data_IF_225364276767
#
_entry.id   IF_225364276767
#
_cell.length_a   1.000
_cell.length_b   1.000
_cell.length_c   1.000
_cell.angle_alpha   90.00
_cell.angle_beta   90.00
_cell.angle_gamma   90.00
#
_symmetry.space_group_name_H-M   'P 1'
#
loop_
_entity.id
_entity.type
_entity.pdbx_description
1 polymer ?
#
# COMPACT_ATOMS: atom_id res chain seq x y z
N UNK A 1 6.67 65.37 4.81
CA UNK A 1 5.78 64.80 4.21
C UNK A 1 7.02 63.44 4.19
N UNK A 2 7.21 62.72 4.95
CA UNK A 2 8.28 61.70 4.82
C UNK A 2 7.54 60.60 4.92
N UNK A 3 7.13 59.78 4.03
CA UNK A 3 7.06 58.29 3.93
C UNK A 3 7.90 57.22 3.92
N UNK A 4 8.20 56.59 5.14
CA UNK A 4 8.71 55.52 4.63
C UNK A 4 7.86 54.31 5.14
N UNK A 5 7.45 53.54 3.88
CA UNK A 5 7.39 52.14 3.91
C UNK A 5 7.92 51.22 3.66
N UNK A 6 7.63 50.50 4.90
CA UNK A 6 8.70 49.45 4.81
C UNK A 6 8.40 48.12 4.25
N UNK A 7 9.30 47.77 3.09
CA UNK A 7 9.16 46.33 2.17
C UNK A 7 10.17 45.37 2.82
N UNK A 8 9.79 44.74 3.64
CA UNK A 8 10.22 43.46 4.11
C UNK A 8 9.43 42.25 4.73
N UNK A 9 9.65 41.65 3.58
CA UNK A 9 9.25 39.91 4.47
C UNK A 9 7.92 39.14 4.79
N UNK A 10 7.13 38.14 4.26
CA UNK A 10 6.44 37.45 4.61
C UNK A 10 6.82 36.09 3.33
N UNK A 11 7.60 35.33 3.40
CA UNK A 11 7.90 34.05 2.99
C UNK A 11 7.80 33.12 4.37
N UNK A 12 6.85 31.80 4.56
CA UNK A 12 6.96 31.37 5.20
C UNK A 12 5.78 31.03 6.66
N UNK A 13 4.60 31.01 5.87
CA UNK A 13 3.57 30.11 6.58
C UNK A 13 2.76 29.34 6.00
N UNK A 14 3.36 27.81 6.01
CA UNK A 14 2.72 26.90 5.44
C UNK A 14 3.06 25.25 5.74
N UNK A 15 3.54 25.32 6.67
CA UNK A 15 4.17 24.03 7.11
C UNK A 15 3.86 23.33 8.43
N UNK A 16 2.63 24.32 9.14
CA UNK A 16 1.80 23.94 10.43
C UNK A 16 0.92 23.40 10.20
N UNK A 17 0.20 22.75 9.17
CA UNK A 17 -1.30 22.65 9.14
C UNK A 17 -1.28 21.20 8.67
N UNK A 18 -0.34 20.22 8.71
CA UNK A 18 -0.21 18.91 8.01
C UNK A 18 -0.84 17.87 9.24
N UNK A 19 -0.74 18.29 10.47
CA UNK A 19 -1.28 17.23 11.65
C UNK A 19 -2.53 17.12 12.08
N UNK A 20 -3.35 17.59 11.50
CA UNK A 20 -5.20 17.29 11.54
C UNK A 20 -5.91 16.19 11.02
N UNK A 21 -5.93 14.84 12.08
CA UNK A 21 -7.00 14.10 11.70
C UNK A 21 -6.55 13.13 10.82
N UNK A 22 -5.64 12.15 11.41
CA UNK A 22 -5.82 10.95 10.87
C UNK A 22 -7.17 9.98 11.72
N UNK A 23 -7.72 9.58 11.55
CA UNK A 23 -8.94 9.08 12.73
C UNK A 23 -8.38 7.73 12.62
N UNK A 24 -7.56 7.39 13.96
CA UNK A 24 -6.99 6.38 14.12
C UNK A 24 -7.36 5.45 15.39
N UNK A 25 -7.93 4.22 14.79
CA UNK A 25 -7.24 2.92 16.16
C UNK A 25 -5.91 2.61 16.11
N UNK A 26 -4.72 3.29 15.73
CA UNK A 26 -3.19 3.06 15.47
C UNK A 26 -3.09 4.70 16.17
N UNK A 27 -2.25 4.16 17.42
CA UNK A 27 -1.81 5.45 18.56
C UNK A 27 -0.73 5.65 17.61
N UNK A 28 -0.14 6.93 16.97
CA UNK A 28 1.20 7.55 16.82
C UNK A 28 0.98 8.74 17.47
N UNK A 29 1.98 9.08 17.75
CA UNK A 29 1.97 10.23 18.74
C UNK A 29 2.96 11.07 18.29
N UNK A 30 2.28 12.58 18.78
CA UNK A 30 2.60 13.92 18.44
C UNK A 30 4.48 14.21 17.87
N UNK A 31 5.65 13.35 18.68
CA UNK A 31 6.73 13.05 18.37
C UNK A 31 6.95 12.27 17.64
N UNK A 32 5.97 11.50 16.79
CA UNK A 32 6.57 10.19 15.75
C UNK A 32 6.29 11.45 14.08
N UNK A 33 5.66 12.17 14.32
CA UNK A 33 5.03 13.22 13.32
C UNK A 33 6.28 13.81 12.45
N UNK A 34 7.01 14.18 13.88
CA UNK A 34 8.26 15.29 13.82
C UNK A 34 9.27 14.84 13.63
N UNK A 35 9.71 13.37 13.20
CA UNK A 35 10.70 12.76 12.64
C UNK A 35 10.42 11.96 11.15
N UNK A 36 9.57 12.02 10.58
CA UNK A 36 9.14 11.57 9.15
C UNK A 36 10.11 11.86 8.36
N UNK A 37 10.27 11.65 7.78
CA UNK A 37 11.25 12.12 6.34
C UNK A 37 10.36 12.77 5.11
N UNK A 38 11.10 13.36 4.78
CA UNK A 38 10.15 14.08 3.54
C UNK A 38 9.97 12.61 2.23
N UNK A 39 8.88 12.29 2.80
CA UNK A 39 8.15 11.10 1.25
C UNK A 39 6.87 11.81 1.41
N UNK A 40 6.24 11.46 0.44
CA UNK A 40 4.94 11.18 0.22
C UNK A 40 4.24 10.09 -0.90
N UNK A 41 5.15 9.11 -1.29
CA UNK A 41 5.17 8.30 -1.89
C UNK A 41 6.10 6.34 -1.13
N UNK A 42 4.82 5.75 -1.46
CA UNK A 42 5.74 4.44 -0.35
C UNK A 42 4.93 3.23 -0.69
N UNK A 43 5.66 1.99 -0.47
CA UNK A 43 4.85 0.90 -1.13
C UNK A 43 5.66 -0.23 -0.63
N UNK A 44 5.00 -1.55 0.17
CA UNK A 44 5.35 -2.84 1.14
C UNK A 44 6.64 -3.24 -0.30
N UNK A 45 6.34 -2.94 -1.64
CA UNK A 45 7.25 -3.99 -2.70
C UNK A 45 8.12 -2.21 -3.23
N UNK A 46 9.34 -2.37 -2.49
CA UNK A 46 10.25 -1.39 -3.60
C UNK A 46 10.63 -1.79 -4.70
N UNK A 47 10.63 -2.84 -5.51
CA UNK A 47 11.74 -2.86 -6.36
C UNK A 47 10.75 -3.58 -7.25
N UNK A 48 9.69 -4.25 -7.29
CA UNK A 48 8.18 -3.80 -8.14
C UNK A 48 6.87 -3.18 -7.29
N UNK A 49 7.29 -2.09 -7.12
CA UNK A 49 5.98 -1.23 -6.88
C UNK A 49 4.33 -1.58 -7.20
N UNK A 50 3.45 -1.68 -6.79
CA UNK A 50 2.28 -2.06 -7.45
C UNK A 50 1.94 -0.08 -8.58
N UNK A 51 1.49 -0.69 -9.61
CA UNK A 51 1.15 0.96 -10.66
C UNK A 51 -0.17 1.39 -10.40
N UNK A 52 -0.30 2.15 -11.02
CA UNK A 52 -1.85 2.98 -10.33
C UNK A 52 -2.18 2.95 -12.09
N UNK A 53 -3.66 2.68 -12.15
CA UNK A 53 -4.46 2.53 -13.43
C UNK A 53 -4.98 4.24 -13.78
N UNK A 54 -6.03 4.60 -12.73
CA UNK A 54 -6.68 5.81 -12.51
C UNK A 54 -5.69 6.93 -12.64
N UNK A 55 -4.87 6.76 -11.81
CA UNK A 55 -3.92 8.00 -11.29
C UNK A 55 -2.14 7.77 -12.04
N UNK A 56 -2.90 6.88 -12.77
CA UNK A 56 -1.33 6.39 -13.68
C UNK A 56 -0.67 7.98 -14.09
N UNK A 57 -0.93 8.83 -14.33
CA UNK A 57 -0.36 10.37 -15.28
C UNK A 57 -0.08 10.83 -13.73
N UNK A 58 -0.21 10.74 -12.64
CA UNK A 58 0.30 11.73 -11.50
C UNK A 58 1.63 11.12 -10.59
N UNK A 59 1.27 10.08 -10.70
CA UNK A 59 2.52 9.11 -9.94
C UNK A 59 3.86 7.99 -10.92
N UNK A 60 4.86 8.63 -11.13
CA UNK A 60 5.95 8.46 -11.46
C UNK A 60 6.63 7.13 -11.06
N UNK A 61 7.78 6.22 -10.97
CA UNK A 61 8.10 5.40 -10.37
C UNK A 61 8.55 6.16 -9.11
N UNK A 62 8.72 5.40 -8.06
CA UNK A 62 9.66 5.78 -6.56
C UNK A 62 10.74 5.78 -6.87
N UNK A 63 11.15 6.90 -6.55
CA UNK A 63 12.87 7.58 -6.85
C UNK A 63 13.65 6.38 -6.10
N UNK A 64 14.58 5.91 -6.66
CA UNK A 64 15.80 5.32 -6.48
C UNK A 64 15.83 5.89 -5.31
N UNK A 65 16.93 7.05 -4.53
CA UNK A 65 17.17 7.48 -3.93
C UNK A 65 15.83 7.57 -2.59
N UNK A 66 14.50 7.21 -2.68
CA UNK A 66 13.73 7.13 -1.66
C UNK A 66 13.86 5.87 -1.00
N UNK A 67 14.14 4.62 -1.69
CA UNK A 67 14.18 3.01 -1.44
C UNK A 67 14.70 3.39 -0.03
N UNK A 68 16.04 3.61 0.10
CA UNK A 68 16.76 3.18 1.48
C UNK A 68 16.12 4.33 2.58
N UNK A 69 15.83 5.25 2.16
CA UNK A 69 14.92 5.91 3.06
C UNK A 69 13.51 5.37 3.01
N UNK A 70 12.93 5.04 2.91
CA UNK A 70 11.73 4.24 2.89
C UNK A 70 11.80 2.87 3.98
N UNK A 71 12.49 2.14 3.47
CA UNK A 71 12.79 0.97 4.25
C UNK A 71 13.85 0.97 5.37
N UNK A 72 14.28 2.53 5.64
CA UNK A 72 14.84 2.57 7.17
C UNK A 72 13.97 3.25 8.36
N UNK A 73 12.92 4.15 7.60
CA UNK A 73 11.90 4.63 8.36
C UNK A 73 10.69 3.59 9.14
N UNK A 74 10.45 2.70 7.38
CA UNK A 74 9.52 1.95 8.05
C UNK A 74 9.38 0.95 7.43
N UNK A 75 10.47 -0.38 8.36
CA UNK A 75 11.01 -1.54 8.14
C UNK A 75 10.04 -2.55 8.05
N UNK A 76 8.74 -2.09 8.85
CA UNK A 76 7.46 -2.50 8.63
C UNK A 76 6.36 -2.98 7.68
N UNK A 77 6.93 -1.86 6.62
CA UNK A 77 6.19 -1.97 5.27
C UNK A 77 6.36 -3.36 4.41
N UNK A 78 6.03 -4.24 4.68
CA UNK A 78 5.75 -5.87 4.43
C UNK A 78 4.61 -6.53 3.34
N UNK A 79 4.62 -6.30 2.36
CA UNK A 79 3.29 -7.49 1.67
C UNK A 79 2.67 -7.75 2.69
N UNK A 80 1.19 -8.53 2.84
CA UNK A 80 0.77 -9.08 3.41
C UNK A 80 0.86 -11.32 2.75
N UNK A 81 1.28 -11.81 3.08
CA UNK A 81 1.67 -13.16 2.55
C UNK A 81 0.30 -13.89 3.46
N UNK A 82 -0.37 -14.77 2.27
CA UNK A 82 -1.60 -15.65 2.78
C UNK A 82 -1.07 -16.60 2.10
N UNK A 83 -1.49 -17.68 2.71
CA UNK A 83 -1.18 -19.10 1.90
C UNK A 83 -2.49 -19.39 0.70
N UNK A 84 -1.94 -19.40 -0.24
CA UNK A 84 -3.12 -20.05 -1.51
C UNK A 84 -3.32 -20.97 -1.88
N UNK A 85 -2.81 -21.63 -0.80
CA UNK A 85 -3.10 -23.39 -0.68
C UNK A 85 -2.50 -24.51 -1.65
N UNK A 86 -2.33 -25.52 -1.40
CA UNK A 86 -1.44 -26.73 -2.29
C UNK A 86 -2.25 -26.88 -3.22
N UNK A 87 -3.60 -27.00 -3.24
CA UNK A 87 -4.33 -27.35 -4.07
C UNK A 87 -4.59 -26.93 -5.82
N UNK A 88 -5.22 -27.47 -6.71
CA UNK A 88 -4.79 -26.75 -8.24
C UNK A 88 -5.93 -25.22 -7.97
N UNK A 89 -6.43 -24.98 -9.51
CA UNK A 89 -6.57 -23.74 -9.66
C UNK A 89 -7.40 -23.14 -8.94
N UNK A 90 -8.26 -23.91 -8.90
CA UNK A 90 -9.74 -23.47 -7.89
C UNK A 90 -9.82 -23.03 -7.08
N UNK A 91 -8.54 -23.66 -5.59
CA UNK A 91 -8.97 -23.21 -4.61
C UNK A 91 -7.89 -22.02 -4.65
N UNK A 92 -6.75 -21.81 -5.41
CA UNK A 92 -6.03 -20.39 -5.72
C UNK A 92 -6.81 -19.07 -5.65
N UNK A 93 -8.27 -19.58 -7.02
CA UNK A 93 -8.85 -18.45 -7.41
C UNK A 93 -10.20 -18.34 -6.01
N UNK A 94 -10.45 -19.31 -5.37
CA UNK A 94 -11.01 -19.43 -4.43
C UNK A 94 -10.63 -18.23 -3.46
N UNK A 95 -8.58 -18.17 -2.72
CA UNK A 95 -8.29 -17.83 -1.84
C UNK A 95 -8.37 -16.13 -2.62
N UNK A 96 -8.31 -16.10 -4.04
CA UNK A 96 -8.07 -14.69 -4.35
C UNK A 96 -8.93 -13.87 -4.35
N UNK A 97 -10.38 -14.58 -4.35
CA UNK A 97 -11.48 -13.99 -4.27
C UNK A 97 -12.32 -13.50 -3.13
N UNK A 98 -11.69 -14.04 -1.86
CA UNK A 98 -12.18 -13.77 -0.39
C UNK A 98 -10.96 -12.51 -0.17
N UNK A 99 -9.82 -12.71 -0.76
CA UNK A 99 -8.62 -11.06 -0.24
C UNK A 99 -9.10 -10.18 -1.23
N UNK A 100 -9.64 -10.76 -2.37
CA UNK A 100 -10.07 -9.10 -2.98
C UNK A 100 -11.01 -8.77 -2.70
N UNK A 101 -12.11 -9.48 -2.02
CA UNK A 101 -13.51 -9.27 -1.74
C UNK A 101 -13.41 -8.53 -0.21
N UNK A 102 -12.52 -8.82 0.85
CA UNK A 102 -12.43 -8.66 2.00
C UNK A 102 -11.57 -7.29 2.23
N UNK A 103 -10.63 -7.02 1.22
CA UNK A 103 -9.72 -5.64 0.57
C UNK A 103 -10.85 -4.45 -0.19
N UNK A 104 -11.74 -4.87 -0.73
CA UNK A 104 -12.29 -4.15 -1.43
C UNK A 104 -13.71 -3.94 -0.64
N UNK A 105 -14.26 -4.35 0.25
CA UNK A 105 -15.15 -4.07 1.14
C UNK A 105 -14.74 -3.24 2.23
N UNK A 106 -13.42 -3.57 2.64
CA UNK A 106 -12.52 -2.94 3.87
C UNK A 106 -12.42 -1.16 3.25
N UNK A 107 -12.07 -1.34 1.90
CA UNK A 107 -11.95 -0.40 1.31
C UNK A 107 -12.98 0.88 1.15
N UNK A 108 -14.14 -0.13 0.64
CA UNK A 108 -15.04 0.89 0.63
C UNK A 108 -16.26 1.19 1.70
N UNK A 109 -15.65 0.66 2.96
CA UNK A 109 -16.17 1.08 4.33
C UNK A 109 -15.33 1.87 5.07
N UNK A 110 -14.07 1.64 4.55
CA UNK A 110 -13.12 2.59 5.06
C UNK A 110 -13.30 4.58 5.22
N UNK A 111 -14.07 5.42 6.15
CA UNK A 111 -14.29 6.82 5.93
C UNK A 111 -13.31 7.82 5.26
N UNK A 112 -14.19 8.35 4.24
CA UNK A 112 -12.85 9.03 2.97
C UNK A 112 -12.52 8.47 2.05
N UNK A 113 -12.76 7.25 1.99
CA UNK A 113 -11.91 6.40 1.08
C UNK A 113 -13.33 6.34 0.20
N UNK A 114 -12.85 6.13 -1.44
CA UNK A 114 -13.84 6.65 -2.59
C UNK A 114 -12.78 5.27 -3.64
N UNK A 115 -14.05 4.13 -4.06
CA UNK A 115 -12.93 2.91 -4.67
C UNK A 115 -12.97 3.42 -6.16
N UNK A 116 -12.29 3.71 -6.77
CA UNK A 116 -12.19 4.13 -8.16
C UNK A 116 -11.72 3.11 -9.42
N UNK A 117 -11.21 1.79 -8.66
CA UNK A 117 -10.67 1.31 -9.91
C UNK A 117 -10.79 -0.41 -9.30
N UNK A 118 -11.43 -1.12 -9.46
CA UNK A 118 -11.15 -2.85 -9.09
C UNK A 118 -11.10 -3.76 -10.18
N UNK A 119 -10.47 -4.68 -10.46
CA UNK A 119 -9.83 -5.64 -11.41
C UNK A 119 -10.03 -6.62 -10.87
N UNK A 120 -10.45 -7.80 -10.99
CA UNK A 120 -10.49 -9.26 -10.43
C UNK A 120 -9.63 -10.26 -11.25
N UNK A 121 -9.51 -11.43 -11.19
CA UNK A 121 -8.54 -12.03 -11.77
C UNK A 121 -9.30 -12.39 -13.07
N UNK A 122 -10.15 -12.92 -13.49
CA UNK A 122 -11.95 -13.15 -14.21
C UNK A 122 -11.19 -11.94 -15.74
N UNK A 123 -10.60 -10.57 -15.04
CA UNK A 123 -11.22 -9.57 -16.18
C UNK A 123 -9.42 -9.58 -16.32
N UNK A 124 -8.41 -10.30 -15.59
CA UNK A 124 -6.65 -10.24 -15.87
C UNK A 124 -6.27 -11.30 -16.87
N UNK A 125 -7.27 -12.36 -17.03
CA UNK A 125 -6.91 -13.14 -18.07
C UNK A 125 -6.71 -12.73 -19.17
N UNK A 126 -7.41 -11.23 -20.13
CA UNK A 126 -7.66 -10.83 -20.93
C UNK A 126 -6.48 -9.66 -21.45
N UNK A 127 -5.37 -9.77 -20.48
CA UNK A 127 -4.70 -8.95 -20.69
C UNK A 127 -3.36 -8.48 -19.83
N UNK A 128 -2.00 -8.85 -19.70
CA UNK A 128 -1.39 -8.36 -18.51
C UNK A 128 -1.41 -7.29 -17.83
N UNK A 129 -1.47 -7.54 -16.51
CA UNK A 129 -1.94 -6.32 -15.75
C UNK A 129 -0.54 -5.57 -15.05
N UNK A 130 -0.47 -4.30 -14.94
CA UNK A 130 -0.12 -3.81 -13.96
C UNK A 130 1.86 -4.04 -13.56
N UNK A 131 2.58 -4.29 -14.61
CA UNK A 131 4.12 -4.57 -13.61
C UNK A 131 4.15 -5.77 -12.87
N UNK A 132 4.53 -7.12 -13.09
CA UNK A 132 5.38 -7.89 -12.89
C UNK A 132 7.01 -8.51 -13.34
N UNK A 133 7.71 -8.94 -12.89
CA UNK A 133 8.76 -9.76 -12.74
C UNK A 133 8.10 -11.48 -13.81
N UNK A 134 8.74 -11.87 -14.23
CA UNK A 134 8.52 -12.73 -15.27
C UNK A 134 8.40 -14.09 -13.90
N UNK A 135 7.38 -14.70 -14.04
CA UNK A 135 6.86 -15.82 -13.03
C UNK A 135 5.75 -15.63 -12.25
N UNK A 136 5.15 -14.33 -11.99
CA UNK A 136 4.49 -13.63 -10.93
C UNK A 136 3.53 -13.36 -11.59
N UNK A 137 2.31 -13.76 -11.70
CA UNK A 137 1.08 -13.68 -12.38
C UNK A 137 -0.17 -12.47 -11.09
N UNK A 138 -0.43 -11.12 -11.86
CA UNK A 138 -1.17 -10.10 -11.15
C UNK A 138 -2.45 -11.01 -11.22
N UNK A 139 -3.40 -11.18 -10.21
CA UNK A 139 -4.22 -11.86 -10.02
C UNK A 139 -5.26 -11.00 -9.36
N UNK A 140 -5.33 -9.63 -9.28
CA UNK A 140 -5.75 -8.68 -8.83
C UNK A 140 -5.64 -6.82 -8.33
N UNK A 141 -6.33 -6.23 -8.70
CA UNK A 141 -6.48 -4.84 -8.18
C UNK A 141 -7.10 -3.70 -7.85
N UNK A 142 -6.86 -3.37 -6.95
CA UNK A 142 -7.79 -2.02 -6.30
C UNK A 142 -6.99 -1.33 -6.44
N UNK A 143 -7.80 -0.07 -6.80
CA UNK A 143 -7.63 1.27 -6.66
C UNK A 143 -8.54 1.69 -5.64
N UNK A 144 -8.08 3.21 -4.64
CA UNK A 144 -8.97 3.79 -4.10
C UNK A 144 -8.45 5.20 -3.94
N UNK A 145 -9.18 6.31 -3.77
CA UNK A 145 -8.88 7.63 -3.03
C UNK A 145 -9.11 8.18 -1.71
N UNK A 146 -7.95 8.34 -0.91
CA UNK A 146 -8.24 8.50 0.35
C UNK A 146 -8.23 10.16 0.46
N UNK A 147 -9.22 10.19 1.27
CA UNK A 147 -9.54 11.81 1.12
C UNK A 147 -8.82 12.78 2.58
N UNK A 148 -8.19 13.30 3.03
CA UNK A 148 -8.02 14.31 4.59
C UNK A 148 -8.91 14.91 4.85
N UNK A 149 -9.19 15.14 6.43
CA UNK A 149 -10.81 15.79 6.58
C UNK A 149 -10.43 16.63 6.47
N UNK A 150 -9.54 17.56 7.23
CA UNK A 150 -9.41 18.69 7.68
C UNK A 150 -8.85 19.47 6.27
N UNK A 151 -7.77 19.35 5.47
CA UNK A 151 -7.40 19.60 4.10
C UNK A 151 -7.65 19.67 2.84
N UNK A 152 -8.61 18.47 2.90
CA UNK A 152 -9.22 17.32 1.69
C UNK A 152 -7.87 17.25 0.36
N UNK A 153 -6.86 17.05 1.26
CA UNK A 153 -5.65 16.74 0.08
C UNK A 153 -6.45 15.14 -0.25
N UNK A 154 -5.95 14.63 -1.20
CA UNK A 154 -6.11 13.44 -1.64
C UNK A 154 -4.76 12.71 -1.74
N UNK A 155 -4.32 11.49 -1.14
CA UNK A 155 -3.96 10.19 -2.12
C UNK A 155 -4.17 9.25 -2.25
N UNK A 156 -3.45 8.67 -3.27
CA UNK A 156 -4.16 7.34 -4.11
C UNK A 156 -3.55 5.97 -3.48
N UNK A 157 -4.30 5.42 -3.49
CA UNK A 157 -4.21 3.76 -3.29
C UNK A 157 -4.21 2.60 -4.00
N UNK A 158 -3.03 2.01 -4.09
CA UNK A 158 -3.06 1.02 -4.94
C UNK A 158 -2.87 -0.78 -4.32
N UNK A 159 -3.29 -0.92 -4.38
CA UNK A 159 -3.82 -2.78 -3.88
C UNK A 159 -3.46 -3.74 -5.11
N UNK A 160 -2.51 -4.44 -4.76
CA UNK A 160 -1.96 -5.64 -5.91
C UNK A 160 -1.70 -7.07 -5.57
N UNK A 161 -2.66 -7.90 -5.84
CA UNK A 161 -2.50 -9.07 -5.32
C UNK A 161 -1.38 -10.17 -6.74
N UNK A 162 -0.59 -10.52 -5.61
CA UNK A 162 0.18 -12.07 -7.06
C UNK A 162 -0.01 -12.85 -6.19
N UNK A 163 0.27 -13.50 -7.11
CA UNK A 163 0.57 -15.35 -6.71
C UNK A 163 1.66 -15.49 -7.22
N UNK A 164 2.81 -15.67 -6.10
CA UNK A 164 3.76 -16.36 -6.10
C UNK A 164 4.13 -18.01 -5.73
N UNK A 165 4.59 -18.83 -6.60
CA UNK A 165 4.99 -20.06 -5.92
C UNK A 165 6.40 -19.68 -4.53
N UNK A 166 6.36 -20.54 -3.51
CA UNK A 166 7.46 -20.62 -3.02
C UNK A 166 8.53 -20.92 -3.34
N UNK A 167 9.53 -19.65 -3.73
CA UNK A 167 10.87 -20.28 -4.12
C UNK A 167 11.43 -20.91 -3.19
N UNK A 168 12.06 -22.19 -3.17
CA UNK A 168 12.45 -22.57 -2.05
C UNK A 168 13.57 -21.74 -1.95
N UNK A 169 13.71 -21.11 -0.44
CA UNK A 169 14.89 -20.54 -0.24
C UNK A 169 16.06 -21.50 -0.42
N UNK A 170 16.94 -20.96 -1.16
CA UNK A 170 17.89 -22.24 -1.54
C UNK A 170 19.11 -22.56 -1.08
N UNK A 171 18.97 -21.92 0.39
CA UNK A 171 19.73 -21.89 1.65
C UNK A 171 19.07 -22.65 2.97
N UNK A 172 18.10 -23.41 2.80
CA UNK A 172 17.40 -24.19 3.69
C UNK A 172 17.47 -25.59 3.46
N UNK A 173 18.12 -26.59 3.35
CA UNK A 173 17.84 -27.80 3.09
C UNK A 173 16.36 -28.41 3.39
N UNK A 174 15.63 -28.58 2.36
CA UNK A 174 14.08 -28.79 2.53
C UNK A 174 13.97 -30.35 3.37
N UNK A 175 13.57 -30.16 4.24
CA UNK A 175 13.25 -31.35 4.64
C UNK A 175 12.28 -31.64 3.71
N UNK A 176 12.91 -33.62 3.47
CA UNK A 176 12.20 -34.18 2.41
C UNK A 176 10.23 -34.31 2.93
N UNK A 177 9.77 -33.84 2.20
CA UNK A 177 8.11 -33.11 2.39
C UNK A 177 7.69 -31.89 2.40
N UNK A 178 8.65 -30.92 2.09
CA UNK A 178 8.08 -29.77 2.13
C UNK A 178 7.48 -28.99 0.73
N UNK A 179 6.25 -29.45 0.58
CA UNK A 179 5.56 -29.56 -0.42
C UNK A 179 5.51 -27.77 -0.81
N UNK A 180 5.92 -27.34 -1.90
CA UNK A 180 6.28 -26.15 -2.23
C UNK A 180 4.64 -25.27 -2.78
N UNK A 181 4.41 -24.77 -1.28
CA UNK A 181 2.96 -24.09 -1.76
C UNK A 181 3.16 -22.34 -2.72
N UNK A 182 2.02 -22.56 -2.54
CA UNK A 182 1.41 -21.02 -3.66
C UNK A 182 1.01 -19.96 -2.55
N UNK A 183 1.90 -19.19 -2.77
CA UNK A 183 1.19 -17.94 -2.25
C UNK A 183 1.00 -16.67 -2.57
N UNK A 184 -0.12 -16.24 -1.78
CA UNK A 184 -0.62 -15.07 -2.61
C UNK A 184 0.12 -13.75 -1.95
N UNK A 185 0.63 -13.11 -2.47
CA UNK A 185 1.26 -11.88 -2.25
C UNK A 185 0.24 -10.55 -1.94
N UNK A 186 -0.23 -9.44 -1.47
CA UNK A 186 -1.17 -8.39 -1.44
C UNK A 186 0.08 -7.40 -1.19
N UNK A 187 0.44 -6.74 -2.16
CA UNK A 187 0.91 -5.73 -2.67
C UNK A 187 0.73 -4.06 -2.28
N UNK A 188 1.01 -2.86 -1.91
CA UNK A 188 -0.08 -1.77 -1.13
C UNK A 188 1.23 -0.71 -1.78
N UNK A 189 0.83 0.03 -2.39
CA UNK A 189 1.84 1.59 -2.69
C UNK A 189 0.65 2.84 -2.06
N UNK A 190 0.91 3.61 -1.55
CA UNK A 190 0.69 4.80 -0.78
C UNK A 190 0.73 6.34 -1.42
N UNK A 191 0.52 7.11 -2.28
CA UNK A 191 1.27 8.23 -2.14
C UNK A 191 0.06 9.51 -2.64
N UNK A 192 0.66 10.65 -2.22
CA UNK A 192 0.21 12.13 -2.01
C UNK A 192 0.10 12.45 -3.91
N UNK A 193 -1.52 13.49 -3.98
CA UNK A 193 -1.57 14.00 -5.02
C UNK A 193 -0.60 15.36 -4.91
N UNK A 194 -0.09 15.40 -3.56
CA UNK A 194 0.50 17.20 -3.35
C UNK A 194 1.25 17.21 -2.31
N UNK A 195 2.23 18.24 -1.93
CA UNK A 195 3.20 18.05 -1.14
C UNK A 195 4.66 17.74 -1.44
N UNK A 196 5.49 17.69 -0.72
CA UNK A 196 6.90 16.92 -0.75
C UNK A 196 6.73 15.78 0.06
N UNK A 197 6.23 16.10 1.51
CA UNK A 197 6.56 15.24 2.19
C UNK A 197 4.75 15.21 2.74
N UNK A 198 4.89 13.36 3.52
CA UNK A 198 3.14 13.22 4.35
C UNK A 198 2.93 13.07 6.23
N UNK A 199 4.08 13.34 6.30
CA UNK A 199 4.31 12.94 7.78
C UNK A 199 4.43 11.76 8.05
N UNK A 200 4.60 10.21 7.34
CA UNK A 200 4.25 9.17 7.45
C UNK A 200 2.87 8.90 7.21
N UNK A 201 2.08 9.75 7.23
CA UNK A 201 0.40 9.51 6.53
C UNK A 201 0.52 8.40 5.69
N UNK A 202 1.31 8.03 4.75
CA UNK A 202 0.92 6.92 3.55
C UNK A 202 0.97 5.54 4.37
N UNK A 203 2.21 5.64 4.97
CA UNK A 203 3.21 4.30 5.51
C UNK A 203 1.78 4.09 7.01
N UNK A 204 1.75 4.78 7.50
CA UNK A 204 0.29 4.76 8.69
C UNK A 204 -1.06 4.12 7.59
N UNK A 205 -1.44 4.85 6.80
CA UNK A 205 -2.53 4.20 5.79
C UNK A 205 -2.18 2.83 5.12
N UNK A 206 -1.27 2.57 4.59
CA UNK A 206 -0.82 0.78 4.51
C UNK A 206 -1.05 0.12 5.56
N UNK A 207 -0.12 0.32 6.80
CA UNK A 207 -0.33 -0.29 8.15
C UNK A 207 -1.42 -0.85 8.78
N UNK A 208 -1.85 0.57 8.19
CA UNK A 208 -3.68 0.33 9.51
C UNK A 208 -4.47 -0.50 8.22
N UNK A 209 -5.11 -0.22 6.79
CA UNK A 209 -5.14 -1.13 6.23
C UNK A 209 -5.06 -2.46 5.84
N UNK A 210 -3.41 -3.21 6.03
CA UNK A 210 -2.52 -4.46 6.24
C UNK A 210 -3.28 -5.01 7.34
N UNK A 211 -2.94 -4.33 8.33
CA UNK A 211 -3.72 -4.85 10.05
C UNK A 211 -5.07 -5.02 10.17
N UNK A 212 -6.02 -4.41 9.18
CA UNK A 212 -7.57 -4.65 9.12
C UNK A 212 -7.43 -5.81 8.54
N UNK A 213 -6.90 -5.84 7.08
CA UNK A 213 -7.42 -7.08 6.10
C UNK A 213 -6.72 -8.04 6.78
N UNK A 214 -5.63 -8.14 7.77
CA UNK A 214 -5.01 -9.61 8.14
C UNK A 214 -6.43 -10.09 9.34
N UNK A 215 -6.75 -9.35 9.94
CA UNK A 215 -7.67 -9.52 10.95
C UNK A 215 -9.16 -9.75 10.18
N UNK A 216 -9.80 -9.52 9.51
CA UNK A 216 -10.53 -9.94 8.29
C UNK A 216 -10.31 -11.46 8.05
N UNK A 217 -9.36 -11.48 7.41
CA UNK A 217 -8.72 -12.47 6.67
C UNK A 217 -9.03 -13.92 7.51
N UNK A 218 -8.16 -13.60 8.97
CA UNK A 218 -7.82 -14.28 9.72
C UNK A 218 -9.55 -14.49 10.18
N UNK A 219 -10.61 -14.24 10.07
CA UNK A 219 -12.24 -14.56 10.28
C UNK A 219 -12.37 -15.08 9.84
N UNK A 220 -12.48 -15.42 8.35
CA UNK A 220 -12.39 -16.23 7.06
C UNK A 220 -11.93 -17.54 7.11
N UNK A 221 -10.85 -17.52 8.18
CA UNK A 221 -10.38 -19.01 8.32
C UNK A 221 -9.02 -19.02 7.10
N UNK A 222 -8.55 -17.92 6.59
CA UNK A 222 -7.60 -18.03 5.96
C UNK A 222 -6.20 -17.78 6.60
N UNK A 223 -5.31 -18.45 6.02
CA UNK A 223 -4.01 -18.88 6.87
C UNK A 223 -2.65 -17.51 6.62
N UNK A 224 -2.52 -16.36 7.31
CA UNK A 224 -1.31 -15.98 7.31
C UNK A 224 -0.43 -16.12 7.07
N UNK A 225 0.61 -15.85 6.13
CA UNK A 225 1.93 -16.27 6.73
C UNK A 225 2.70 -15.79 7.52
N UNK A 226 3.46 -15.92 8.57
CA UNK A 226 4.74 -14.89 8.96
C UNK A 226 5.65 -14.86 8.10
N UNK A 227 5.71 -13.58 8.20
CA UNK A 227 7.03 -12.79 7.55
C UNK A 227 7.91 -12.44 7.84
#
# INVERSE_FOLDING_TARGET
MRGLRAGFALALTGWAAFALLVPSRTKMGLLDVAKAPILNDVATDLNDPPTYIVSAARHGPIPESWKPRIRNAYPYLQPLLVAAGQGGDQQQKEVVAIVMDAATSLARSTPRWEVVHVQTHEDAAAGSPAGGVSGDTAVGLLEAVSTTKMMRFKDDIMVRLRLQQQQQQQDKEAAPGSDSGVVLRVDVRSASRVGKGDLGTNAARIKGFLGQLKEELQKHGIQILSS
#
